data_IF_643921532654
#
_entry.id   IF_643921532654
#
_cell.length_a   1.000
_cell.length_b   1.000
_cell.length_c   1.000
_cell.angle_alpha   90.00
_cell.angle_beta   90.00
_cell.angle_gamma   90.00
#
_symmetry.space_group_name_H-M   'P 1'
#
loop_
_entity.id
_entity.type
_entity.pdbx_description
1 polymer ?
#
# COMPACT_ATOMS: atom_id res chain seq x y z
N UNK A 1 -43.54 16.76 21.92
CA UNK A 1 -42.29 16.79 21.28
C UNK A 1 -42.11 15.86 20.18
N UNK A 2 -43.46 14.65 20.17
CA UNK A 2 -43.22 13.50 19.26
C UNK A 2 -43.98 14.27 17.66
N UNK A 3 -44.83 15.05 18.09
CA UNK A 3 -45.39 15.71 16.51
C UNK A 3 -45.03 16.59 15.77
N UNK A 4 -43.71 17.07 16.09
CA UNK A 4 -42.66 18.25 15.12
C UNK A 4 -42.12 17.48 14.30
N UNK A 5 -41.65 16.12 14.30
CA UNK A 5 -40.91 15.31 14.15
C UNK A 5 -41.61 14.27 13.01
N UNK A 6 -42.72 14.49 12.91
CA UNK A 6 -43.48 13.89 11.72
C UNK A 6 -44.04 14.69 10.76
N UNK A 7 -44.25 16.04 11.08
CA UNK A 7 -44.36 17.02 10.04
C UNK A 7 -43.02 17.59 9.21
N UNK A 8 -41.75 17.40 9.99
CA UNK A 8 -40.71 17.19 9.28
C UNK A 8 -40.01 16.00 8.14
N UNK A 9 -40.58 15.09 8.16
CA UNK A 9 -40.22 13.58 7.52
C UNK A 9 -41.60 13.78 6.22
N UNK A 10 -42.59 14.57 6.43
CA UNK A 10 -43.53 14.57 5.13
C UNK A 10 -42.64 15.54 4.56
N UNK A 11 -42.95 17.01 4.82
CA UNK A 11 -41.59 17.89 4.01
C UNK A 11 -40.58 17.30 2.93
N UNK A 12 -39.71 16.70 3.85
CA UNK A 12 -38.38 15.98 3.01
C UNK A 12 -38.93 15.25 1.79
N UNK A 13 -39.84 14.21 2.15
CA UNK A 13 -40.70 13.32 0.54
C UNK A 13 -40.78 14.22 -0.48
N UNK A 14 -41.92 15.41 -0.38
CA UNK A 14 -42.39 15.72 -1.12
C UNK A 14 -41.11 16.93 -2.13
N UNK A 15 -39.99 17.03 -1.72
CA UNK A 15 -39.13 17.46 -2.53
C UNK A 15 -37.85 16.55 -3.28
N UNK A 16 -38.24 15.21 -3.15
CA UNK A 16 -37.32 14.28 -3.69
C UNK A 16 -37.98 13.93 -5.17
N UNK A 17 -39.68 14.04 -5.30
CA UNK A 17 -39.99 14.18 -6.63
C UNK A 17 -40.19 14.88 -7.96
N UNK A 18 -39.46 15.68 -7.62
CA UNK A 18 -39.64 17.20 -8.16
C UNK A 18 -38.67 17.14 -9.93
N UNK A 19 -38.03 15.95 -9.68
CA UNK A 19 -36.95 16.22 -11.01
C UNK A 19 -37.29 14.48 -12.08
N UNK A 20 -38.19 14.41 -12.51
CA UNK A 20 -38.04 13.76 -13.55
C UNK A 20 -38.84 14.29 -14.87
N UNK A 21 -38.48 15.36 -15.42
CA UNK A 21 -38.56 15.74 -17.03
C UNK A 21 -38.31 15.10 -17.68
N UNK A 22 -38.94 14.16 -18.27
CA UNK A 22 -38.59 13.49 -19.75
C UNK A 22 -38.47 14.89 -20.96
N UNK A 23 -37.50 14.68 -21.79
CA UNK A 23 -37.76 15.00 -23.29
C UNK A 23 -37.14 14.29 -24.38
N UNK A 24 -38.61 13.93 -24.89
CA UNK A 24 -37.94 13.12 -26.14
C UNK A 24 -37.55 14.16 -27.20
N UNK A 25 -36.41 12.72 -28.25
CA UNK A 25 -35.69 13.67 -29.37
C UNK A 25 -36.43 14.05 -30.71
N UNK A 26 -36.42 14.89 -30.99
CA UNK A 26 -36.90 15.91 -32.31
C UNK A 26 -35.78 15.87 -33.39
N UNK A 27 -35.82 14.93 -34.42
CA UNK A 27 -35.05 14.51 -35.68
C UNK A 27 -35.59 15.83 -36.30
N UNK A 28 -34.54 16.83 -36.87
CA UNK A 28 -34.98 17.95 -37.77
C UNK A 28 -33.53 18.39 -38.45
N UNK A 29 -33.58 18.34 -40.03
CA UNK A 29 -32.77 18.23 -40.96
C UNK A 29 -32.35 19.76 -41.33
N UNK A 30 -31.03 20.02 -41.78
CA UNK A 30 -30.57 21.10 -42.92
C UNK A 30 -31.19 22.45 -42.88
N UNK A 31 -30.09 23.76 -42.37
CA UNK A 31 -29.39 24.63 -44.10
C UNK A 31 -28.13 25.15 -43.06
N UNK A 32 -27.25 25.14 -44.13
CA UNK A 32 -26.46 26.71 -44.28
C UNK A 32 -26.83 27.92 -44.05
N UNK A 33 -26.73 28.88 -43.82
CA UNK A 33 -26.03 30.03 -44.37
C UNK A 33 -25.72 31.33 -43.53
N UNK A 34 -24.65 31.59 -44.15
CA UNK A 34 -24.02 32.86 -44.02
C UNK A 34 -24.07 33.85 -42.92
N UNK A 35 -22.91 35.16 -42.73
CA UNK A 35 -22.71 36.68 -42.46
C UNK A 35 -23.05 36.67 -40.94
N UNK A 36 -22.54 38.04 -40.43
CA UNK A 36 -21.55 38.65 -40.89
C UNK A 36 -21.36 39.42 -39.12
N UNK A 37 -20.05 40.06 -38.71
CA UNK A 37 -19.54 41.14 -38.10
C UNK A 37 -19.64 41.20 -36.79
N UNK A 38 -18.64 41.39 -35.81
CA UNK A 38 -17.94 42.19 -35.16
C UNK A 38 -16.61 41.96 -34.61
N UNK A 39 -15.66 42.48 -35.00
CA UNK A 39 -15.33 43.81 -35.08
C UNK A 39 -14.47 43.89 -33.47
N UNK A 40 -12.39 43.92 -33.28
CA UNK A 40 -11.84 44.54 -32.66
C UNK A 40 -11.78 44.45 -31.27
N UNK A 41 -11.60 43.83 -30.22
CA UNK A 41 -10.99 44.31 -29.20
C UNK A 41 -8.94 43.68 -28.96
N UNK A 42 -8.22 44.47 -29.76
CA UNK A 42 -6.60 44.35 -29.47
C UNK A 42 -6.88 44.67 -27.69
N UNK A 43 -6.27 44.23 -26.53
CA UNK A 43 -6.20 44.62 -25.34
C UNK A 43 -4.95 44.78 -25.22
N UNK A 44 -3.76 45.35 -24.98
CA UNK A 44 -2.27 45.83 -25.21
C UNK A 44 -2.02 45.03 -23.92
N UNK A 45 -0.77 44.08 -23.60
CA UNK A 45 0.45 43.26 -23.32
C UNK A 45 0.84 45.20 -22.45
N UNK A 46 0.80 45.14 -20.94
CA UNK A 46 1.52 45.91 -20.47
C UNK A 46 2.18 45.24 -18.85
N UNK A 47 3.33 44.46 -19.38
CA UNK A 47 4.30 44.12 -18.42
C UNK A 47 4.52 45.30 -17.51
N UNK A 48 4.57 44.91 -16.26
CA UNK A 48 5.31 46.21 -15.13
C UNK A 48 6.75 45.89 -15.13
N UNK A 49 7.44 47.03 -14.82
CA UNK A 49 9.29 47.21 -14.74
C UNK A 49 9.36 46.56 -13.78
N UNK A 50 10.93 46.64 -14.12
CA UNK A 50 11.32 45.83 -12.77
C UNK A 50 12.28 46.89 -11.84
N UNK A 51 11.75 47.16 -10.67
CA UNK A 51 11.83 48.47 -9.68
C UNK A 51 11.88 47.84 -8.25
N UNK A 52 13.00 48.40 -7.30
CA UNK A 52 12.80 48.63 -5.99
C UNK A 52 12.39 47.45 -5.12
N UNK A 53 13.67 46.79 -4.30
CA UNK A 53 14.34 45.90 -3.64
C UNK A 53 13.80 46.65 -2.01
N UNK A 54 12.88 47.19 -1.83
CA UNK A 54 12.88 47.49 0.12
C UNK A 54 13.42 46.48 0.83
N UNK A 55 14.78 47.15 1.24
CA UNK A 55 15.27 46.44 2.50
C UNK A 55 14.26 46.36 3.78
N UNK A 56 13.52 45.24 3.89
CA UNK A 56 13.13 45.08 5.40
C UNK A 56 14.29 44.56 6.14
N UNK A 57 14.41 45.21 7.36
CA UNK A 57 14.94 44.77 8.43
C UNK A 57 14.44 44.27 9.48
N UNK A 58 14.57 42.89 10.12
CA UNK A 58 14.03 41.87 10.89
C UNK A 58 14.77 42.37 11.88
N UNK A 59 14.35 43.31 12.96
CA UNK A 59 14.81 43.50 14.54
C UNK A 59 14.78 41.86 15.38
N UNK A 60 15.09 40.86 15.01
CA UNK A 60 15.24 39.77 15.92
C UNK A 60 15.40 40.22 17.38
N UNK A 61 14.70 39.94 17.94
CA UNK A 61 14.59 40.02 19.71
C UNK A 61 15.07 38.97 20.41
N UNK A 62 16.22 39.08 21.12
CA UNK A 62 17.02 37.80 21.57
C UNK A 62 15.54 36.91 22.52
N UNK A 63 15.75 35.56 22.11
CA UNK A 63 15.17 34.83 22.76
C UNK A 63 15.69 34.30 24.12
N UNK A 64 14.76 34.19 25.32
CA UNK A 64 15.21 33.90 26.80
C UNK A 64 15.18 32.68 26.62
N UNK A 65 16.44 31.84 27.04
CA UNK A 65 16.56 30.55 27.33
C UNK A 65 15.89 30.04 28.58
N UNK A 66 15.37 28.92 28.18
CA UNK A 66 14.09 28.13 29.56
C UNK A 66 15.09 27.66 30.64
N UNK A 67 14.91 28.25 31.22
CA UNK A 67 15.38 27.59 32.86
C UNK A 67 15.37 26.41 32.81
N UNK A 68 16.03 25.30 33.20
CA UNK A 68 16.31 24.08 33.39
C UNK A 68 15.19 23.27 34.19
N UNK A 69 14.46 22.37 33.96
CA UNK A 69 13.64 21.40 35.06
C UNK A 69 13.84 21.39 36.50
N UNK A 70 13.65 20.99 37.57
CA UNK A 70 13.83 20.36 38.47
C UNK A 70 13.92 19.11 38.49
N UNK A 71 15.05 18.36 38.88
CA UNK A 71 14.77 16.75 38.65
C UNK A 71 14.22 16.22 39.64
N UNK A 72 13.88 15.04 39.78
CA UNK A 72 12.97 14.24 40.26
C UNK A 72 13.62 13.57 41.74
N UNK A 73 12.95 13.49 42.73
CA UNK A 73 13.47 12.79 43.71
C UNK A 73 13.27 11.55 43.52
N UNK A 74 14.54 11.09 43.76
CA UNK A 74 14.31 9.01 43.41
C UNK A 74 13.80 8.85 44.63
N UNK A 75 12.86 8.11 45.27
CA UNK A 75 12.42 7.47 46.40
C UNK A 75 12.61 5.89 46.17
N UNK A 76 13.87 5.49 46.59
CA UNK A 76 14.38 3.91 46.11
C UNK A 76 13.93 3.24 47.71
N UNK A 77 12.03 2.39 46.84
CA UNK A 77 11.88 1.48 47.85
C UNK A 77 12.48 0.04 47.70
N UNK A 78 13.24 -0.68 48.65
CA UNK A 78 14.04 -2.01 48.96
C UNK A 78 12.89 -2.95 48.85
N UNK A 79 12.19 -3.49 47.84
CA UNK A 79 11.23 -4.86 48.05
C UNK A 79 12.26 -5.95 48.25
N UNK A 80 12.01 -7.31 48.96
CA UNK A 80 12.88 -8.07 49.44
C UNK A 80 12.07 -9.30 48.45
N UNK A 81 13.10 -9.90 47.51
CA UNK A 81 13.10 -10.59 46.61
C UNK A 81 12.26 -11.96 47.26
N UNK A 82 11.35 -12.62 47.07
CA UNK A 82 10.96 -13.92 47.07
C UNK A 82 11.32 -15.31 46.63
N UNK A 83 12.03 -16.19 47.98
CA UNK A 83 13.20 -17.31 47.24
C UNK A 83 11.76 -18.17 46.65
N UNK A 84 12.50 -19.39 45.68
CA UNK A 84 12.07 -19.40 44.63
C UNK A 84 11.50 -21.04 45.44
N UNK A 85 10.78 -21.66 45.38
CA UNK A 85 10.17 -23.04 45.85
C UNK A 85 10.70 -24.15 45.10
N UNK A 86 11.64 -24.86 44.87
CA UNK A 86 11.56 -26.17 44.69
C UNK A 86 10.47 -26.93 43.96
N UNK A 87 9.80 -27.27 42.80
CA UNK A 87 9.14 -28.06 42.41
C UNK A 87 9.88 -29.11 41.67
N UNK A 88 10.01 -30.39 42.17
CA UNK A 88 10.64 -31.43 41.15
C UNK A 88 9.96 -32.54 40.73
N UNK A 89 9.76 -31.91 39.29
CA UNK A 89 9.34 -32.79 38.32
C UNK A 89 10.11 -34.02 37.56
N UNK A 90 9.27 -34.96 38.12
CA UNK A 90 9.76 -36.17 37.23
C UNK A 90 9.79 -36.21 36.03
N UNK A 91 10.76 -36.26 34.73
CA UNK A 91 10.22 -36.07 33.41
C UNK A 91 10.75 -37.68 32.90
N UNK A 92 9.71 -37.90 32.89
CA UNK A 92 9.52 -39.11 31.76
C UNK A 92 10.14 -39.20 30.58
N UNK A 93 11.17 -39.99 30.62
CA UNK A 93 11.71 -40.43 28.95
C UNK A 93 10.63 -40.77 28.10
N UNK A 94 10.24 -39.74 27.19
CA UNK A 94 9.86 -40.47 25.74
C UNK A 94 10.32 -40.96 24.89
N UNK A 95 9.73 -41.95 23.93
CA UNK A 95 10.68 -42.84 23.13
C UNK A 95 11.48 -41.75 22.03
N UNK A 96 12.88 -42.09 21.63
CA UNK A 96 12.96 -41.32 20.44
C UNK A 96 12.71 -42.11 19.15
N UNK A 97 11.70 -41.52 18.62
CA UNK A 97 10.98 -42.16 17.23
C UNK A 97 11.89 -41.33 15.79
N UNK A 98 12.75 -42.41 15.54
CA UNK A 98 12.92 -42.26 14.05
C UNK A 98 12.32 -41.79 13.22
N UNK A 99 12.56 -40.56 12.51
CA UNK A 99 12.83 -40.84 11.36
C UNK A 99 12.59 -39.32 10.18
N UNK A 100 13.64 -38.30 10.61
CA UNK A 100 13.22 -36.79 9.36
C UNK A 100 13.36 -37.45 8.13
N UNK A 101 12.02 -37.99 7.38
CA UNK A 101 12.04 -38.21 5.69
C UNK A 101 12.32 -37.05 5.34
N UNK A 102 13.18 -36.78 4.50
CA UNK A 102 13.89 -35.14 3.63
C UNK A 102 12.02 -35.17 2.81
N UNK A 103 12.12 -34.11 3.17
CA UNK A 103 11.26 -33.51 2.10
C UNK A 103 11.15 -33.51 0.95
N UNK A 104 10.32 -34.29 -0.49
CA UNK A 104 10.95 -34.53 -1.77
C UNK A 104 10.97 -32.78 -1.97
N UNK A 105 12.68 -32.33 -2.30
CA UNK A 105 12.77 -31.70 -2.89
C UNK A 105 12.50 -30.83 -4.72
N UNK A 106 11.38 -30.19 -4.47
CA UNK A 106 10.78 -29.74 -5.72
C UNK A 106 11.76 -29.23 -6.38
N UNK A 107 12.70 -29.64 -7.03
CA UNK A 107 13.58 -29.23 -8.15
C UNK A 107 12.68 -28.77 -9.07
N UNK A 108 12.02 -27.50 -9.13
CA UNK A 108 11.64 -27.13 -10.44
C UNK A 108 12.61 -26.46 -11.10
N UNK A 109 13.25 -27.26 -11.87
CA UNK A 109 14.49 -27.10 -13.32
C UNK A 109 13.55 -25.49 -13.72
N UNK A 110 14.24 -24.64 -12.71
CA UNK A 110 14.05 -22.69 -13.32
C UNK A 110 15.02 -22.95 -14.96
N UNK A 111 14.21 -22.84 -16.00
CA UNK A 111 15.16 -22.73 -16.86
C UNK A 111 16.33 -21.65 -16.95
N UNK A 112 17.06 -21.58 -17.76
CA UNK A 112 18.43 -20.45 -17.60
C UNK A 112 17.53 -19.93 -18.79
N UNK A 113 17.22 -18.69 -18.15
CA UNK A 113 16.25 -17.50 -18.93
C UNK A 113 18.06 -15.86 -19.23
N UNK A 114 17.62 -15.75 -20.25
CA UNK A 114 18.43 -14.34 -20.70
C UNK A 114 17.86 -13.46 -19.83
N UNK A 115 19.08 -12.82 -19.36
CA UNK A 115 19.10 -11.61 -18.05
C UNK A 115 18.33 -10.42 -18.57
N UNK A 116 17.03 -9.99 -19.28
CA UNK A 116 16.55 -9.28 -19.56
C UNK A 116 14.58 -9.98 -19.56
N UNK A 117 14.07 -9.96 -18.21
CA UNK A 117 12.86 -9.89 -18.64
C UNK A 117 11.66 -8.97 -18.39
N UNK A 118 10.99 -8.59 -19.66
CA UNK A 118 9.77 -7.28 -19.50
C UNK A 118 8.72 -8.30 -18.50
N UNK A 119 8.06 -7.48 -17.94
CA UNK A 119 6.88 -8.01 -17.36
C UNK A 119 5.54 -7.18 -17.29
N UNK A 120 4.75 -6.88 -17.79
CA UNK A 120 3.68 -6.00 -17.49
C UNK A 120 2.24 -6.58 -16.73
N UNK A 121 2.02 -5.98 -15.65
CA UNK A 121 0.52 -6.03 -14.91
C UNK A 121 -0.30 -5.30 -14.99
N UNK A 122 -2.14 -5.70 -14.67
CA UNK A 122 -2.84 -4.71 -15.10
C UNK A 122 -4.23 -5.85 -13.94
N UNK A 123 -4.66 -4.72 -13.04
CA UNK A 123 -5.34 -5.38 -11.95
C UNK A 123 -6.89 -4.18 -12.27
N UNK A 124 -8.01 -5.14 -11.68
CA UNK A 124 -9.17 -4.56 -11.24
C UNK A 124 -9.74 -4.17 -10.51
N UNK A 125 -11.23 -4.48 -10.14
CA UNK A 125 -11.25 -3.49 -8.57
C UNK A 125 -10.50 -3.79 -7.34
N UNK A 126 -9.77 -2.85 -7.00
CA UNK A 126 -9.05 -2.74 -5.68
C UNK A 126 -9.90 -3.17 -4.34
N UNK A 127 -9.29 -4.73 -3.28
CA UNK A 127 -10.21 -4.26 -1.97
C UNK A 127 -9.14 -3.87 -0.64
N UNK A 128 -9.46 -2.92 -0.15
CA UNK A 128 -8.66 -2.43 1.17
C UNK A 128 -8.22 -4.04 2.04
N UNK A 129 -7.36 -4.15 3.03
CA UNK A 129 -6.90 -4.64 3.78
C UNK A 129 -6.60 -3.75 4.99
N UNK A 130 -7.62 -4.07 5.79
CA UNK A 130 -7.41 -2.84 7.33
C UNK A 130 -6.94 -3.57 8.62
N UNK A 131 -6.16 -3.34 9.76
CA UNK A 131 -5.55 -3.73 10.41
C UNK A 131 -6.57 -5.22 11.26
N UNK A 132 -6.11 -5.82 11.56
CA UNK A 132 -6.58 -6.86 12.11
C UNK A 132 -5.95 -8.52 12.44
N UNK A 133 -6.69 -9.25 12.99
CA UNK A 133 -6.08 -10.62 13.50
C UNK A 133 -5.30 -10.90 12.41
N UNK A 134 -4.05 -11.75 12.39
CA UNK A 134 -3.52 -12.29 11.95
C UNK A 134 -4.25 -14.07 11.53
N UNK A 135 -4.40 -14.48 10.55
CA UNK A 135 -5.17 -15.08 9.68
C UNK A 135 -4.59 -16.97 10.28
N UNK A 136 -3.27 -16.26 9.91
CA UNK A 136 -2.54 -17.50 10.00
C UNK A 136 -1.94 -18.10 11.58
N UNK A 137 -1.67 -16.65 12.15
CA UNK A 137 -1.32 -16.42 13.52
C UNK A 137 -2.08 -15.52 14.52
N UNK A 138 -3.41 -16.26 14.92
CA UNK A 138 -4.25 -15.76 15.56
C UNK A 138 -4.27 -14.16 16.79
N UNK A 139 -2.93 -14.94 17.66
CA UNK A 139 -2.50 -13.76 18.68
C UNK A 139 -1.65 -12.92 18.37
N UNK A 140 -1.29 -13.03 17.43
CA UNK A 140 -0.49 -11.56 16.47
C UNK A 140 -2.27 -10.68 16.03
N UNK A 141 -2.28 -9.18 16.41
CA UNK A 141 -3.43 -8.67 16.18
C UNK A 141 -2.98 -7.21 15.83
N UNK A 142 -3.47 -6.33 15.12
CA UNK A 142 -3.11 -5.09 14.12
C UNK A 142 -2.02 -5.00 13.29
N UNK A 143 -2.41 -6.24 12.30
CA UNK A 143 -1.47 -7.14 11.37
C UNK A 143 -1.89 -6.72 10.22
N UNK A 144 -1.55 -6.57 9.15
CA UNK A 144 -1.51 -6.43 7.41
C UNK A 144 -2.26 -7.89 6.72
N UNK A 145 -1.86 -9.29 7.84
CA UNK A 145 -2.41 -10.18 7.18
C UNK A 145 -3.89 -10.94 7.78
N UNK A 146 -4.67 -10.32 7.26
CA UNK A 146 -6.00 -10.61 7.97
C UNK A 146 -6.97 -10.53 6.81
N UNK A 147 -8.38 -10.83 7.19
CA UNK A 147 -9.40 -11.05 6.72
C UNK A 147 -10.62 -10.25 6.79
N UNK A 148 -9.93 -8.61 7.63
CA UNK A 148 -10.26 -7.21 7.78
C UNK A 148 -10.37 -6.72 6.45
N UNK A 149 -11.42 -6.44 5.54
CA UNK A 149 -11.27 -5.86 4.55
C UNK A 149 -12.49 -5.09 4.02
N UNK A 150 -12.32 -4.50 3.39
CA UNK A 150 -13.38 -3.62 2.64
C UNK A 150 -13.18 -3.08 1.18
N UNK A 151 -14.34 -2.95 0.30
CA UNK A 151 -14.13 -2.64 -0.73
C UNK A 151 -13.54 -1.53 -1.17
N UNK A 152 -12.83 -1.28 -2.13
CA UNK A 152 -12.08 0.00 -2.58
C UNK A 152 -12.13 0.48 -4.22
N UNK A 153 -11.77 1.46 -4.81
CA UNK A 153 -12.19 1.72 -6.08
C UNK A 153 -10.60 2.29 -6.64
N UNK A 154 -10.13 1.80 -7.37
CA UNK A 154 -8.38 2.24 -8.02
C UNK A 154 -8.11 1.78 -9.85
N UNK A 155 -7.03 1.75 -9.79
CA UNK A 155 -6.48 0.99 -10.94
C UNK A 155 -4.88 1.13 -10.36
N UNK A 156 -4.65 -0.24 -10.82
CA UNK A 156 -3.07 -1.25 -10.86
C UNK A 156 -2.65 -1.09 -12.03
N UNK A 157 -1.24 -0.41 -13.10
CA UNK A 157 -0.52 -1.36 -13.40
C UNK A 157 1.06 -1.03 -13.75
N UNK A 158 1.97 -2.01 -14.10
CA UNK A 158 3.17 -2.02 -13.45
C UNK A 158 3.93 -2.46 -14.91
N UNK A 159 5.19 -2.49 -15.28
CA UNK A 159 5.96 -2.72 -16.10
C UNK A 159 7.79 -3.17 -15.19
N UNK A 160 8.55 -4.04 -15.20
CA UNK A 160 9.00 -3.91 -14.47
C UNK A 160 10.67 -4.34 -15.54
N UNK A 161 11.49 -4.61 -15.25
CA UNK A 161 12.71 -5.49 -16.32
C UNK A 161 13.77 -5.81 -14.77
N UNK A 162 13.66 -7.37 -15.13
CA UNK A 162 14.65 -7.58 -14.24
C UNK A 162 15.83 -8.82 -14.59
N UNK A 163 16.97 -7.56 -14.43
CA UNK A 163 18.33 -7.80 -14.96
C UNK A 163 19.17 -9.01 -14.40
N UNK A 164 18.76 -9.28 -12.77
CA UNK A 164 19.54 -9.72 -11.86
C UNK A 164 19.39 -10.55 -10.95
N UNK A 165 19.44 -11.82 -11.14
CA UNK A 165 18.76 -12.91 -10.41
C UNK A 165 19.21 -13.14 -8.87
N UNK A 166 20.37 -12.41 -8.82
CA UNK A 166 20.44 -12.49 -7.39
C UNK A 166 20.68 -10.85 -6.98
N UNK A 167 20.63 -10.88 -5.36
CA UNK A 167 20.91 -10.13 -4.54
C UNK A 167 21.98 -8.70 -4.25
N UNK A 168 21.83 -7.64 -4.97
CA UNK A 168 23.41 -7.09 -5.26
C UNK A 168 22.85 -5.67 -5.58
N UNK A 169 23.49 -5.07 -4.45
CA UNK A 169 23.72 -3.30 -4.57
C UNK A 169 23.79 -2.67 -6.21
N UNK A 170 24.90 -3.33 -6.96
CA UNK A 170 24.75 -3.37 -8.99
C UNK A 170 23.55 -3.63 -9.38
N UNK A 171 22.20 -4.27 -8.59
CA UNK A 171 21.37 -4.71 -10.12
C UNK A 171 21.21 -3.46 -10.90
N UNK A 172 20.88 -4.05 -11.68
CA UNK A 172 20.04 -3.22 -13.38
C UNK A 172 18.20 -3.24 -12.81
N UNK A 173 17.89 -3.94 -11.72
CA UNK A 173 16.59 -3.80 -11.88
C UNK A 173 15.90 -3.33 -11.82
N UNK A 174 14.61 -2.63 -12.48
CA UNK A 174 13.78 -1.32 -12.29
C UNK A 174 12.71 -1.41 -12.82
N UNK A 175 11.65 -0.81 -12.27
CA UNK A 175 10.42 -0.40 -12.43
C UNK A 175 10.51 0.91 -13.93
N UNK A 176 9.99 0.42 -14.93
CA UNK A 176 9.71 1.15 -15.93
C UNK A 176 8.67 2.27 -16.38
N UNK A 177 7.49 1.64 -15.54
CA UNK A 177 6.17 2.35 -15.36
C UNK A 177 5.31 1.57 -14.39
N UNK A 178 4.74 2.35 -13.81
CA UNK A 178 3.83 1.91 -12.38
C UNK A 178 2.96 3.32 -12.26
N UNK A 179 2.02 2.74 -11.91
CA UNK A 179 0.63 3.96 -11.40
C UNK A 179 -0.46 3.00 -10.85
N UNK A 180 -0.37 3.15 -9.39
CA UNK A 180 -1.08 2.61 -8.64
C UNK A 180 -1.91 4.03 -8.11
N UNK A 181 -3.25 3.47 -7.87
CA UNK A 181 -4.20 4.37 -8.17
C UNK A 181 -5.30 3.07 -7.10
N UNK A 182 -5.88 4.10 -5.06
CA UNK A 182 -6.69 3.40 -4.67
C UNK A 182 -7.56 4.43 -3.84
N UNK A 183 -8.67 3.82 -3.55
CA UNK A 183 -9.29 5.11 -2.27
C UNK A 183 -9.48 4.12 -1.19
N UNK A 184 -9.03 4.62 -0.01
CA UNK A 184 -8.98 4.34 1.09
C UNK A 184 -10.10 3.65 1.59
N UNK A 185 -11.27 3.60 2.83
CA UNK A 185 -12.48 3.29 3.72
C UNK A 185 -12.72 4.71 3.86
N UNK A 186 -11.98 6.04 4.46
CA UNK A 186 -11.71 7.06 5.12
C UNK A 186 -12.26 7.93 3.56
N UNK A 187 -12.37 7.32 2.03
CA UNK A 187 -12.39 8.37 1.34
C UNK A 187 -11.21 9.21 0.51
N UNK A 188 -10.03 8.62 1.24
CA UNK A 188 -9.07 9.31 0.89
C UNK A 188 -8.38 8.31 -0.21
N UNK A 189 -7.76 9.41 -1.48
CA UNK A 189 -7.35 8.81 -2.68
C UNK A 189 -6.08 8.74 -2.33
N UNK A 190 -4.86 7.71 -3.08
CA UNK A 190 -3.72 7.25 -2.61
C UNK A 190 -3.38 6.82 -4.23
N UNK A 191 -2.29 7.72 -4.26
CA UNK A 191 -1.29 7.66 -6.06
C UNK A 191 0.14 7.05 -6.25
N UNK A 192 0.51 6.10 -6.47
CA UNK A 192 2.24 5.44 -6.84
C UNK A 192 2.52 6.07 -7.96
N UNK A 193 3.48 6.75 -8.62
CA UNK A 193 3.73 6.98 -9.81
C UNK A 193 5.32 6.58 -10.15
N UNK A 194 6.16 6.07 -9.65
CA UNK A 194 7.15 5.62 -9.68
C UNK A 194 8.03 4.63 -8.61
N UNK A 195 8.81 3.74 -8.07
CA UNK A 195 9.26 2.77 -7.46
C UNK A 195 10.63 2.79 -7.49
N UNK A 196 11.62 3.59 -6.40
CA UNK A 196 12.37 3.16 -6.85
C UNK A 196 13.35 1.85 -6.29
N UNK A 197 13.85 1.26 -6.86
CA UNK A 197 14.23 -0.64 -6.24
C UNK A 197 15.12 -0.37 -5.00
N UNK A 198 14.69 -1.57 -3.98
CA UNK A 198 15.58 -1.90 -2.88
C UNK A 198 16.78 -2.85 -3.31
N UNK A 199 17.88 -2.74 -3.72
CA UNK A 199 18.43 -3.51 -4.63
C UNK A 199 18.79 -4.88 -3.96
N UNK A 200 18.75 -4.42 -2.42
CA UNK A 200 19.97 -5.40 -1.37
C UNK A 200 18.53 -5.38 -0.16
N UNK A 201 18.00 -7.05 0.01
CA UNK A 201 17.81 -6.89 1.27
C UNK A 201 18.33 -7.09 2.54
N UNK A 202 18.05 -6.80 3.32
CA UNK A 202 19.11 -6.52 4.64
C UNK A 202 18.49 -8.08 5.70
N UNK A 203 17.12 -8.43 5.61
CA UNK A 203 16.97 -9.60 6.02
C UNK A 203 16.50 -11.01 5.46
N UNK A 204 16.29 -10.55 4.13
CA UNK A 204 15.48 -12.00 3.16
C UNK A 204 16.19 -11.19 1.81
N UNK A 205 16.63 -12.09 0.67
CA UNK A 205 16.53 -11.52 -0.35
C UNK A 205 15.98 -10.49 -0.99
N UNK A 206 15.56 -9.51 -1.41
CA UNK A 206 15.23 -8.97 -2.13
C UNK A 206 15.47 -9.22 -3.96
N UNK A 207 16.15 -10.28 -4.49
CA UNK A 207 16.27 -10.33 -6.27
C UNK A 207 16.66 -8.95 -6.48
N UNK A 208 17.46 -7.79 -6.38
CA UNK A 208 18.32 -6.99 -6.87
C UNK A 208 17.01 -6.36 -6.99
N UNK A 209 16.03 -6.20 -5.66
CA UNK A 209 15.28 -5.46 -5.72
C UNK A 209 13.51 -5.70 -6.39
N UNK A 210 13.78 -6.85 -7.68
CA UNK A 210 12.81 -7.44 -8.22
C UNK A 210 13.39 -8.81 -8.82
N UNK A 211 11.88 -9.72 -8.11
CA UNK A 211 11.74 -11.00 -8.49
C UNK A 211 11.29 -11.51 -8.94
N UNK A 212 11.19 -11.95 -10.11
CA UNK A 212 9.72 -12.58 -11.24
C UNK A 212 10.52 -14.26 -11.32
N UNK A 213 8.91 -14.80 -11.14
CA UNK A 213 8.92 -16.10 -10.77
C UNK A 213 9.64 -16.52 -9.22
N UNK A 214 9.20 -16.11 -8.33
CA UNK A 214 10.35 -16.47 -7.26
C UNK A 214 9.24 -17.41 -6.07
N UNK A 215 9.33 -18.04 -5.30
CA UNK A 215 8.44 -18.59 -4.27
C UNK A 215 8.96 -17.84 -3.24
N UNK A 216 7.49 -17.31 -2.89
CA UNK A 216 7.74 -16.47 -1.41
C UNK A 216 6.85 -16.52 -0.50
N UNK A 217 6.94 -15.87 0.86
CA UNK A 217 6.31 -15.94 1.75
C UNK A 217 6.19 -17.66 2.59
N UNK A 218 5.23 -17.75 3.47
CA UNK A 218 5.26 -19.16 4.17
C UNK A 218 6.80 -19.74 5.07
N UNK A 219 7.32 -20.90 4.64
CA UNK A 219 8.17 -21.27 4.67
C UNK A 219 9.26 -21.01 3.77
N UNK A 220 9.40 -20.67 2.81
CA UNK A 220 10.92 -20.02 1.85
C UNK A 220 11.64 -19.44 2.73
N UNK A 221 11.48 -18.54 3.83
CA UNK A 221 12.27 -17.49 4.47
C UNK A 221 12.25 -16.23 3.71
N UNK A 222 11.86 -15.95 2.70
CA UNK A 222 11.21 -14.75 1.73
C UNK A 222 10.13 -13.82 2.63
N UNK A 223 10.42 -12.58 2.89
CA UNK A 223 9.47 -11.78 3.60
C UNK A 223 8.69 -12.37 5.20
N UNK A 224 7.69 -12.96 4.51
CA UNK A 224 6.35 -13.43 6.03
C UNK A 224 6.21 -15.09 6.15
N UNK A 225 6.02 -15.29 6.76
CA UNK A 225 5.48 -16.68 7.29
C UNK A 225 3.91 -16.49 7.23
N UNK A 226 3.27 -15.19 7.34
CA UNK A 226 2.00 -14.86 7.86
C UNK A 226 0.59 -15.03 6.71
N UNK A 227 1.50 -15.02 5.30
CA UNK A 227 0.79 -15.54 4.23
C UNK A 227 1.16 -16.93 3.60
N UNK A 228 0.20 -17.42 2.92
CA UNK A 228 0.40 -19.41 2.46
C UNK A 228 1.61 -19.17 1.43
N UNK A 229 2.78 -19.90 1.24
CA UNK A 229 3.76 -20.03 0.42
C UNK A 229 2.99 -20.15 -1.01
N UNK A 230 3.67 -19.01 -1.93
CA UNK A 230 2.85 -18.61 -2.89
C UNK A 230 3.71 -18.37 -3.90
N UNK A 231 3.86 -18.85 -5.64
CA UNK A 231 4.64 -17.82 -6.43
C UNK A 231 4.29 -16.65 -6.91
N UNK A 232 5.19 -15.91 -6.19
CA UNK A 232 5.06 -14.16 -7.08
C UNK A 232 6.12 -14.26 -8.55
N UNK A 233 5.00 -14.38 -9.68
CA UNK A 233 4.89 -13.80 -11.05
C UNK A 233 5.80 -12.60 -10.97
N UNK A 234 5.88 -11.69 -10.29
CA UNK A 234 6.30 -10.54 -10.03
C UNK A 234 6.54 -10.31 -8.89
N UNK A 235 7.60 -9.89 -7.57
CA UNK A 235 8.06 -9.15 -6.32
C UNK A 235 8.64 -8.04 -6.77
N UNK A 236 8.68 -6.90 -5.74
CA UNK A 236 9.24 -5.81 -6.09
C UNK A 236 9.52 -4.78 -4.37
N UNK A 237 10.57 -4.84 -4.07
CA UNK A 237 10.58 -4.22 -3.02
C UNK A 237 11.07 -2.64 -3.32
N UNK A 238 10.89 -1.75 -2.88
CA UNK A 238 11.57 -0.25 -2.81
C UNK A 238 10.91 0.76 -2.05
N UNK A 239 10.95 2.08 -3.08
CA UNK A 239 10.92 3.02 -1.94
C UNK A 239 9.99 3.94 -3.12
N UNK A 240 8.93 4.53 -2.72
CA UNK A 240 8.30 5.50 -3.62
C UNK A 240 7.82 6.44 -2.61
N UNK A 241 7.69 8.09 -3.51
CA UNK A 241 6.92 8.91 -3.19
C UNK A 241 5.10 8.85 -3.27
N UNK A 242 4.76 8.61 -2.06
CA UNK A 242 3.20 8.99 -1.50
C UNK A 242 2.18 9.93 -2.03
N UNK A 243 1.42 10.15 -2.75
CA UNK A 243 0.70 11.25 -3.15
C UNK A 243 -1.01 11.06 -2.20
N UNK A 244 -1.47 11.93 -1.59
CA UNK A 244 -2.90 11.81 -0.86
C UNK A 244 -3.80 12.72 -1.20
N UNK A 245 -5.23 12.46 -2.36
CA UNK A 245 -6.26 13.50 -2.75
C UNK A 245 -5.43 14.82 -3.92
N UNK A 246 -4.30 14.02 -4.38
CA UNK A 246 -3.98 15.00 -5.58
C UNK A 246 -2.30 15.70 -4.95
N UNK A 247 -2.41 15.49 -4.06
CA UNK A 247 -0.99 16.06 -3.20
C UNK A 247 -0.19 14.72 -2.93
N UNK A 248 1.11 15.79 -2.92
CA UNK A 248 2.34 15.03 -2.16
C UNK A 248 2.04 14.53 -0.44
N UNK A 249 2.38 14.15 -0.11
CA UNK A 249 2.22 13.48 1.03
C UNK A 249 3.09 12.82 1.99
N UNK A 250 4.09 11.94 1.20
CA UNK A 250 5.43 11.79 2.13
C UNK A 250 6.67 11.40 0.97
N UNK A 251 7.27 11.51 1.32
CA UNK A 251 8.73 11.02 0.19
C UNK A 251 9.35 9.68 1.05
N UNK A 252 9.96 8.93 0.09
CA UNK A 252 10.83 7.49 0.37
C UNK A 252 10.39 7.06 1.05
N UNK A 253 8.95 6.49 0.61
CA UNK A 253 8.00 5.62 1.95
C UNK A 253 8.83 4.30 1.35
N UNK A 254 8.82 3.25 2.27
CA UNK A 254 8.83 1.72 1.73
C UNK A 254 7.50 1.53 1.21
N UNK A 255 7.72 0.61 0.33
CA UNK A 255 6.66 -0.30 -0.70
C UNK A 255 7.23 -1.54 -1.01
N UNK A 256 6.10 -2.40 -0.70
CA UNK A 256 6.36 -3.98 -1.87
C UNK A 256 5.30 -4.28 -2.67
N UNK A 257 5.51 -4.35 -3.70
CA UNK A 257 4.04 -4.73 -4.99
C UNK A 257 4.60 -6.04 -4.91
N UNK A 258 3.93 -6.87 -5.31
CA UNK A 258 3.71 -8.83 -5.44
C UNK A 258 2.57 -9.14 -6.21
N UNK A 259 2.66 -9.84 -7.11
CA UNK A 259 2.12 -10.25 -8.25
C UNK A 259 1.72 -11.74 -7.90
N UNK A 260 1.25 -12.43 -7.62
CA UNK A 260 1.29 -13.71 -7.19
C UNK A 260 0.02 -14.47 -7.29
N UNK A 261 0.18 -15.79 -7.66
CA UNK A 261 -1.13 -16.77 -7.26
C UNK A 261 -1.73 -16.70 -6.49
N UNK A 262 -3.62 -16.26 -6.57
CA UNK A 262 -4.38 -16.17 -6.01
C UNK A 262 -4.44 -16.52 -4.31
N UNK A 263 -4.03 -16.27 -3.46
CA UNK A 263 -4.98 -16.98 -1.73
C UNK A 263 -5.53 -15.87 -1.37
N UNK A 264 -6.79 -15.17 -1.69
CA UNK A 264 -7.86 -14.99 -1.31
C UNK A 264 -9.09 -15.42 -2.20
N UNK A 265 -10.20 -16.01 -1.47
CA UNK A 265 -11.54 -16.30 -2.16
C UNK A 265 -12.04 -14.55 -2.50
N UNK A 266 -12.38 -15.21 -4.10
CA UNK A 266 -13.01 -13.89 -4.48
C UNK A 266 -14.19 -13.24 -4.30
N UNK A 267 -15.23 -14.12 -2.92
CA UNK A 267 -16.24 -13.90 -2.50
C UNK A 267 -16.28 -12.87 -1.29
N UNK A 268 -15.01 -13.47 -0.52
CA UNK A 268 -15.32 -13.23 0.89
C UNK A 268 -14.12 -12.48 1.18
N UNK A 269 -12.96 -12.60 0.51
CA UNK A 269 -11.97 -11.62 0.18
C UNK A 269 -11.13 -12.43 1.63
N UNK A 270 -11.47 -13.54 2.16
CA UNK A 270 -10.48 -14.73 3.25
C UNK A 270 -9.06 -14.85 2.58
N UNK A 271 -8.10 -14.88 3.17
CA UNK A 271 -7.41 -15.89 3.23
C UNK A 271 -7.98 -16.93 2.91
N UNK A 272 -7.39 -17.94 2.15
CA UNK A 272 -7.66 -19.25 2.05
C UNK A 272 -6.24 -20.20 1.46
N UNK A 273 -6.30 -20.83 0.59
CA UNK A 273 -5.61 -21.69 0.13
C UNK A 273 -5.31 -21.49 -0.94
N UNK A 274 -3.67 -21.24 -1.83
CA UNK A 274 -3.37 -20.61 -3.14
C UNK A 274 -4.07 -21.81 -4.04
N UNK A 275 -4.48 -20.71 -4.77
CA UNK A 275 -5.45 -20.63 -6.24
C UNK A 275 -4.51 -20.64 -7.18
N UNK A 276 -3.44 -21.18 -8.20
CA UNK A 276 -2.95 -21.09 -9.26
C UNK A 276 -3.34 -20.81 -10.26
N UNK A 277 -4.87 -20.78 -10.60
CA UNK A 277 -5.72 -20.82 -11.39
C UNK A 277 -5.95 -18.78 -11.41
N UNK A 278 -5.80 -18.33 -9.97
CA UNK A 278 -6.06 -17.45 -9.34
C UNK A 278 -4.96 -16.04 -9.69
N UNK A 279 -4.64 -14.80 -10.15
CA UNK A 279 -3.69 -14.00 -9.83
C UNK A 279 -3.86 -12.76 -9.06
N UNK A 280 -3.64 -12.15 -8.09
CA UNK A 280 -3.73 -11.01 -7.45
C UNK A 280 -2.14 -10.54 -7.26
N UNK A 281 -2.71 -8.97 -7.21
CA UNK A 281 -1.82 -7.96 -7.12
C UNK A 281 -1.87 -7.39 -5.57
N UNK A 282 -0.76 -7.39 -4.28
CA UNK A 282 -0.47 -7.10 -3.12
C UNK A 282 0.07 -5.63 -3.16
N UNK A 283 -0.21 -3.91 -2.69
CA UNK A 283 0.54 -3.26 -2.86
C UNK A 283 0.30 -2.77 -1.44
N UNK A 284 1.68 -2.84 -0.81
CA UNK A 284 1.85 -2.47 0.48
C UNK A 284 3.13 -1.37 1.04
N UNK A 285 2.22 -0.10 1.60
CA UNK A 285 3.44 0.72 2.55
C UNK A 285 3.16 0.07 3.94
N UNK A 286 3.89 -0.42 4.40
CA UNK A 286 4.30 -0.12 5.83
C UNK A 286 4.37 0.50 6.36
N UNK A 287 3.61 1.04 7.34
CA UNK A 287 4.40 2.29 8.57
C UNK A 287 4.60 1.87 9.59
N UNK A 288 5.48 0.54 9.36
CA UNK A 288 6.66 0.33 10.49
C UNK A 288 7.76 -0.35 9.74
N UNK A 289 8.63 -0.16 8.91
CA UNK A 289 9.42 -0.79 8.44
C UNK A 289 10.74 -1.46 9.72
N UNK A 290 11.08 -2.81 9.88
CA UNK A 290 11.74 -3.28 10.70
C UNK A 290 12.94 -2.61 11.63
N UNK A 291 13.26 -2.19 12.72
CA UNK A 291 14.43 -2.42 13.43
C UNK A 291 15.22 -1.12 13.59
N UNK A 292 15.53 -0.20 12.57
CA UNK A 292 16.47 1.03 12.59
C UNK A 292 15.59 2.47 12.75
N UNK A 293 14.09 2.65 12.14
CA UNK A 293 13.56 3.82 11.92
C UNK A 293 12.40 2.82 11.87
N UNK A 294 11.70 3.53 12.80
CA UNK A 294 9.59 3.45 12.77
C UNK A 294 9.62 4.56 11.41
N UNK A 295 8.97 4.39 10.27
CA UNK A 295 8.45 5.34 9.42
C UNK A 295 7.45 5.73 9.84
N UNK A 296 7.02 5.95 10.56
CA UNK A 296 5.57 6.43 10.98
C UNK A 296 5.36 7.18 10.21
N UNK A 297 4.39 6.91 9.23
CA UNK A 297 3.98 8.00 8.56
C UNK A 297 2.50 8.22 8.96
N UNK A 298 2.61 9.59 9.57
CA UNK A 298 1.57 10.20 9.76
C UNK A 298 0.71 10.75 9.25
N UNK A 299 -0.46 10.14 9.64
CA UNK A 299 -2.08 10.56 9.42
C UNK A 299 -2.00 9.26 8.26
N UNK A 300 -1.96 8.18 8.09
CA UNK A 300 -2.08 6.89 7.55
C UNK A 300 -3.64 5.62 8.33
N UNK A 301 -4.38 5.84 7.78
CA UNK A 301 -5.06 5.44 8.51
C UNK A 301 -5.01 4.17 9.78
N UNK A 302 -4.06 3.25 9.73
CA UNK A 302 -4.23 2.00 10.19
C UNK A 302 -2.74 1.49 10.66
N UNK A 303 -2.13 2.78 10.05
CA UNK A 303 -0.31 3.04 10.14
C UNK A 303 -0.01 1.78 9.40
N UNK A 304 -0.53 1.45 8.11
CA UNK A 304 -0.15 0.81 7.24
C UNK A 304 -1.37 1.44 5.74
N UNK A 305 -0.85 1.10 4.48
CA UNK A 305 -2.29 1.24 3.42
C UNK A 305 -0.85 -0.58 3.29
N UNK A 306 -2.74 -1.17 2.51
CA UNK A 306 -2.59 -2.49 2.38
C UNK A 306 -3.64 -2.67 1.43
N UNK A 307 -3.40 -3.11 -0.08
CA UNK A 307 -4.96 -2.85 -1.36
C UNK A 307 -4.18 -4.11 -2.41
N UNK A 308 -4.92 -4.70 -2.18
CA UNK A 308 -4.62 -6.05 -3.26
C UNK A 308 -6.02 -5.76 -4.58
N UNK A 309 -5.60 -6.36 -5.72
CA UNK A 309 -6.66 -6.31 -6.82
C UNK A 309 -6.35 -7.86 -7.37
N UNK A 310 -8.10 -8.39 -7.36
CA UNK A 310 -8.04 -9.42 -7.93
C UNK A 310 -8.08 -9.29 -9.54
N UNK A 311 -8.15 -10.59 -10.25
CA UNK A 311 -7.81 -10.88 -11.65
C UNK A 311 -7.03 -9.99 -12.61
N UNK A 312 -5.34 -9.85 -11.99
CA UNK A 312 -4.23 -9.16 -12.21
C UNK A 312 -4.31 -10.59 -13.84
N UNK A 313 -4.02 -9.40 -14.79
CA UNK A 313 -3.53 -9.78 -16.25
C UNK A 313 -2.02 -9.28 -16.09
N UNK A 314 -1.30 -10.60 -16.34
CA UNK A 314 0.30 -10.72 -17.07
C UNK A 314 0.42 -11.01 -18.30
N UNK A 315 1.27 -9.92 -18.89
CA UNK A 315 2.23 -9.42 -20.07
C UNK A 315 3.32 -9.71 -20.58
N UNK A 316 4.18 -10.26 -21.32
CA UNK A 316 5.00 -10.28 -22.03
C UNK A 316 5.38 -10.12 -22.98
N UNK A 317 6.64 -8.94 -22.65
CA UNK A 317 6.64 -8.20 -24.50
C UNK A 317 7.62 -8.16 -24.93
#
# INVERSE_FOLDING_TARGET
MKLIYVLFMILCIVLITGCLVTEEPETGRVQDVEKEKAAEAEDKIMLPSPGEKEKVIVVQEPVKEPEPAPEPDIVVIDEPAPEPEKEVVEIAEEPEEDSEKPLPAAQTELAEFDAVEYTRAKGGSPTQILAGKSVLKPHLIDTIYTNNVVDSRGEFRMSVVDTTDKDSDLSGDRVEDVFIEFRSKQGNQFYIQEIRTGRKGIKFPHFGGIGLNKLVYGDTGIDTELNPQTLAYITVWGKTDLYKNGHFFAADVPVHVSVVQGFRDDVSHNITAVDAASTEAHIVIPGIYGIEEKTVIDGLPDQFLHVYFEDVSLFKE
#
